data_IF_139434651696
#
_entry.id   IF_139434651696
#
_cell.length_a   1.000
_cell.length_b   1.000
_cell.length_c   1.000
_cell.angle_alpha   90.00
_cell.angle_beta   90.00
_cell.angle_gamma   90.00
#
_symmetry.space_group_name_H-M   'P 1'
#
loop_
_entity.id
_entity.type
_entity.pdbx_description
1 polymer ?
#
# COMPACT_ATOMS: atom_id res chain seq x y z
N UNK A 1 23.42 -11.94 -6.14
CA UNK A 1 22.23 -12.88 -6.11
C UNK A 1 21.80 -14.11 -7.09
N UNK A 2 21.95 -15.41 -6.92
CA UNK A 2 21.28 -16.52 -7.92
C UNK A 2 20.14 -15.93 -8.03
N UNK A 3 19.25 -16.20 -9.46
CA UNK A 3 18.25 -15.94 -10.27
C UNK A 3 17.15 -16.21 -9.07
N UNK A 4 16.03 -16.22 -8.53
CA UNK A 4 14.90 -16.48 -7.84
C UNK A 4 14.01 -17.04 -8.74
N UNK A 5 14.40 -18.73 -8.52
CA UNK A 5 13.16 -19.63 -9.72
C UNK A 5 11.62 -19.53 -9.18
N UNK A 6 11.54 -19.01 -8.14
CA UNK A 6 10.00 -18.80 -7.62
C UNK A 6 8.70 -17.88 -8.75
N UNK A 7 7.70 -18.26 -8.82
CA UNK A 7 6.73 -17.52 -9.58
C UNK A 7 5.91 -17.32 -8.29
N UNK A 8 5.22 -16.24 -8.51
CA UNK A 8 4.58 -15.26 -7.24
C UNK A 8 3.58 -14.52 -8.55
N UNK A 9 2.25 -14.92 -7.78
CA UNK A 9 0.72 -14.28 -7.97
C UNK A 9 0.57 -13.21 -7.23
N UNK A 10 0.68 -12.04 -8.09
CA UNK A 10 0.05 -10.70 -7.49
C UNK A 10 -1.06 -10.13 -8.16
N UNK A 11 -2.23 -10.50 -7.23
CA UNK A 11 -3.56 -9.93 -7.67
C UNK A 11 -3.82 -8.21 -7.00
N UNK A 12 -4.25 -7.43 -8.00
CA UNK A 12 -4.85 -6.47 -8.24
C UNK A 12 -3.12 -5.78 -8.91
N UNK A 13 -2.18 -6.35 -9.43
CA UNK A 13 -0.56 -5.83 -9.36
C UNK A 13 -0.69 -5.28 -10.66
N UNK A 14 -2.11 -4.40 -11.07
CA UNK A 14 -1.94 -3.51 -12.06
C UNK A 14 -2.37 -1.92 -11.44
N UNK A 15 -2.48 -2.00 -10.16
CA UNK A 15 -2.57 -1.17 -9.20
C UNK A 15 -1.43 -0.49 -9.19
N UNK A 16 -1.39 0.66 -8.24
CA UNK A 16 -0.37 1.33 -7.80
C UNK A 16 0.21 1.13 -6.99
N UNK A 17 0.18 0.20 -5.77
CA UNK A 17 0.99 -0.47 -4.36
C UNK A 17 1.62 -1.77 -5.48
N UNK A 18 0.66 -2.41 -6.24
CA UNK A 18 1.06 -3.69 -7.18
C UNK A 18 1.84 -3.00 -8.34
N UNK A 19 1.84 -2.34 -8.83
CA UNK A 19 3.09 -2.38 -10.13
C UNK A 19 4.79 -1.82 -9.63
N UNK A 20 4.42 -1.22 -8.80
CA UNK A 20 5.56 -0.76 -7.95
C UNK A 20 6.24 -2.09 -7.12
N UNK A 21 5.23 -2.79 -6.24
CA UNK A 21 5.75 -4.39 -5.85
C UNK A 21 6.21 -4.67 -6.88
N UNK A 22 5.51 -5.16 -7.89
CA UNK A 22 5.63 -6.32 -9.41
C UNK A 22 7.12 -5.68 -10.03
N UNK A 23 7.27 -4.43 -10.20
CA UNK A 23 8.62 -4.07 -10.09
C UNK A 23 9.49 -4.28 -9.59
N UNK A 24 9.46 -4.25 -8.34
CA UNK A 24 10.65 -4.44 -7.21
C UNK A 24 11.21 -6.49 -7.77
N UNK A 25 9.62 -6.61 -7.55
CA UNK A 25 10.00 -8.54 -8.01
C UNK A 25 10.74 -8.87 -8.98
N UNK A 26 10.51 -7.91 -10.21
CA UNK A 26 11.50 -8.55 -11.21
C UNK A 26 12.61 -8.36 -11.27
N UNK A 27 13.01 -7.32 -10.58
CA UNK A 27 13.93 -6.29 -10.12
C UNK A 27 15.11 -7.56 -8.97
N UNK A 28 14.45 -8.37 -8.49
CA UNK A 28 14.90 -9.40 -7.85
C UNK A 28 15.27 -10.70 -8.03
N UNK A 29 14.68 -11.13 -9.70
CA UNK A 29 14.90 -11.88 -10.43
C UNK A 29 13.35 -13.39 -10.32
N UNK A 30 12.32 -12.54 -9.17
CA UNK A 30 11.30 -13.57 -8.95
C UNK A 30 9.99 -13.28 -10.74
N UNK A 31 9.69 -14.73 -11.19
CA UNK A 31 8.60 -14.66 -12.30
C UNK A 31 7.33 -14.29 -11.63
N UNK A 32 6.65 -13.43 -12.14
CA UNK A 32 5.45 -12.69 -11.78
C UNK A 32 3.99 -12.86 -12.91
N UNK A 33 3.64 -12.98 -12.22
CA UNK A 33 2.07 -13.09 -12.64
C UNK A 33 0.84 -12.06 -11.97
N UNK A 34 -0.01 -11.42 -12.85
CA UNK A 34 -0.68 -10.29 -12.51
C UNK A 34 -2.13 -10.70 -12.78
N UNK A 35 -2.95 -10.98 -11.67
CA UNK A 35 -3.91 -10.85 -12.02
C UNK A 35 -5.08 -9.94 -11.01
N UNK A 36 -5.58 -9.04 -12.59
CA UNK A 36 -6.32 -7.76 -12.18
C UNK A 36 -7.77 -7.02 -13.20
N UNK A 37 -8.93 -7.49 -12.95
CA UNK A 37 -10.30 -6.70 -13.49
C UNK A 37 -10.11 -5.68 -13.90
N UNK A 38 -8.81 -4.53 -13.50
CA UNK A 38 -8.82 -2.94 -14.12
C UNK A 38 -10.38 -2.19 -13.57
N UNK A 39 -10.59 -2.95 -12.78
CA UNK A 39 -12.02 -1.91 -11.81
C UNK A 39 -11.01 -0.28 -11.33
N UNK A 40 -9.90 -0.05 -11.28
CA UNK A 40 -9.12 1.15 -10.77
C UNK A 40 -7.71 0.84 -10.95
N UNK A 41 -7.60 0.57 -11.98
CA UNK A 41 -6.36 0.44 -12.62
C UNK A 41 -6.15 0.10 -14.12
N UNK A 42 -5.10 0.09 -15.40
CA UNK A 42 -4.72 0.26 -16.61
C UNK A 42 -4.13 -0.72 -16.53
N UNK A 43 -3.98 -1.67 -18.04
CA UNK A 43 -3.43 -2.09 -18.65
C UNK A 43 -2.13 -1.58 -19.04
N UNK A 44 -1.91 -0.15 -19.02
CA UNK A 44 -0.49 0.56 -19.55
C UNK A 44 0.45 0.98 -18.41
N UNK A 45 0.01 0.40 -16.89
CA UNK A 45 0.92 0.27 -16.36
C UNK A 45 1.50 -0.92 -16.10
N UNK A 46 1.14 -1.75 -16.48
CA UNK A 46 1.44 -3.06 -16.72
C UNK A 46 2.90 -3.05 -17.60
N UNK A 47 2.53 -2.33 -18.71
CA UNK A 47 3.22 -2.02 -19.94
C UNK A 47 4.62 -0.62 -19.78
N UNK A 48 4.07 -0.14 -19.06
CA UNK A 48 5.46 0.82 -18.14
C UNK A 48 6.34 -0.04 -17.38
N UNK A 49 5.97 -0.78 -16.43
CA UNK A 49 6.64 -1.51 -15.35
C UNK A 49 7.31 -2.60 -16.77
N UNK A 50 7.38 -3.23 -17.70
CA UNK A 50 7.68 -3.86 -19.17
C UNK A 50 8.98 -3.26 -19.44
N UNK A 51 7.99 -1.98 -19.63
CA UNK A 51 9.24 -0.97 -19.94
C UNK A 51 11.24 -1.00 -19.30
N UNK A 52 10.48 -0.43 -18.21
CA UNK A 52 10.98 0.01 -16.70
C UNK A 52 12.12 -1.30 -16.32
N UNK A 53 11.52 -2.35 -16.17
CA UNK A 53 12.69 -3.30 -16.00
C UNK A 53 13.44 -4.44 -17.26
N UNK A 54 13.31 -3.28 -18.49
CA UNK A 54 13.52 -3.99 -19.88
C UNK A 54 13.61 -5.32 -20.51
N UNK A 55 14.34 -5.47 -21.62
CA UNK A 55 13.46 -6.94 -22.38
C UNK A 55 13.96 -7.85 -21.50
N UNK A 56 14.88 -8.04 -20.80
CA UNK A 56 15.35 -9.77 -20.10
C UNK A 56 14.34 -9.89 -19.38
N UNK A 57 14.06 -8.70 -18.30
CA UNK A 57 13.09 -9.08 -17.20
C UNK A 57 11.75 -9.59 -17.59
N UNK A 58 11.53 -8.83 -18.39
CA UNK A 58 9.96 -8.11 -18.83
C UNK A 58 9.22 -9.78 -19.69
N UNK A 59 10.49 -10.67 -19.95
CA UNK A 59 9.74 -12.18 -20.19
C UNK A 59 9.28 -12.90 -18.61
N UNK A 60 9.65 -12.48 -17.84
CA UNK A 60 9.16 -12.98 -16.56
C UNK A 60 7.83 -12.08 -15.79
N UNK A 61 7.07 -11.66 -16.70
CA UNK A 61 5.95 -10.73 -16.20
C UNK A 61 4.81 -10.96 -17.50
N UNK A 62 3.98 -12.02 -16.87
CA UNK A 62 2.51 -12.23 -17.46
C UNK A 62 1.26 -11.63 -16.57
N UNK A 63 0.27 -10.91 -17.63
CA UNK A 63 -0.83 -10.39 -17.32
C UNK A 63 -1.90 -11.01 -17.50
N UNK A 64 -2.97 -11.35 -16.07
CA UNK A 64 -3.81 -11.68 -16.89
C UNK A 64 -5.26 -11.37 -16.35
N UNK A 65 -6.16 -10.65 -17.33
CA UNK A 65 -7.52 -9.74 -17.18
C UNK A 65 -8.71 -10.93 -16.12
N UNK A 66 -8.70 -10.62 -15.08
CA UNK A 66 -9.17 -11.68 -14.32
C UNK A 66 -10.25 -11.06 -13.35
N UNK A 67 -11.24 -11.44 -12.47
CA UNK A 67 -12.11 -11.04 -11.67
C UNK A 67 -11.94 -12.52 -10.45
N UNK A 68 -11.49 -12.02 -9.15
CA UNK A 68 -11.35 -12.90 -8.24
C UNK A 68 -12.69 -13.51 -7.60
N UNK A 69 -13.81 -12.41 -7.64
CA UNK A 69 -15.69 -13.06 -7.89
C UNK A 69 -15.50 -14.18 -8.55
N UNK A 70 -15.14 -14.21 -9.85
CA UNK A 70 -15.01 -15.22 -10.84
C UNK A 70 -14.11 -16.45 -10.61
N UNK A 71 -14.62 -17.77 -10.02
CA UNK A 71 -13.41 -19.02 -9.64
C UNK A 71 -12.76 -19.14 -10.45
N UNK A 72 -13.58 -19.10 -11.59
CA UNK A 72 -13.32 -19.38 -13.12
C UNK A 72 -11.98 -19.22 -13.53
N UNK A 73 -11.84 -17.88 -13.23
CA UNK A 73 -10.70 -17.08 -13.52
C UNK A 73 -9.26 -17.54 -12.67
N UNK A 74 -9.54 -17.81 -11.62
CA UNK A 74 -8.55 -18.39 -10.32
C UNK A 74 -8.36 -19.95 -11.27
N UNK A 75 -8.67 -20.57 -11.14
CA UNK A 75 -8.87 -22.36 -11.53
C UNK A 75 -7.84 -22.51 -12.71
N UNK A 76 -8.70 -21.20 -13.58
CA UNK A 76 -7.62 -21.12 -15.31
C UNK A 76 -6.18 -21.21 -15.05
N UNK A 77 -6.01 -19.64 -14.12
CA UNK A 77 -4.56 -19.29 -13.59
C UNK A 77 -4.03 -20.22 -13.08
N UNK A 78 -4.49 -21.10 -12.45
CA UNK A 78 -3.63 -21.73 -10.85
C UNK A 78 -3.06 -23.07 -12.17
N UNK A 79 -4.07 -23.67 -13.14
CA UNK A 79 -4.00 -24.74 -13.11
C UNK A 79 -2.80 -24.52 -14.39
N UNK A 80 -2.68 -23.50 -14.99
CA UNK A 80 -1.96 -23.69 -15.80
C UNK A 80 -0.61 -23.15 -15.65
N UNK A 81 -0.34 -22.66 -13.78
CA UNK A 81 0.69 -21.89 -13.77
C UNK A 81 1.06 -22.34 -12.21
N UNK A 82 2.20 -23.31 -11.78
CA UNK A 82 2.21 -23.49 -10.22
C UNK A 82 2.90 -22.08 -9.47
N UNK A 83 2.18 -21.54 -8.33
CA UNK A 83 2.77 -20.71 -7.92
C UNK A 83 3.76 -21.17 -6.37
N UNK A 84 4.72 -20.11 -5.77
CA UNK A 84 5.05 -20.53 -4.94
C UNK A 84 4.58 -19.83 -3.66
N UNK A 85 4.00 -18.54 -4.12
CA UNK A 85 3.21 -17.67 -3.00
C UNK A 85 2.54 -16.59 -4.08
N UNK A 86 1.75 -15.73 -3.24
CA UNK A 86 1.10 -14.58 -3.51
C UNK A 86 0.81 -13.50 -2.79
N UNK A 87 0.97 -12.69 -3.26
CA UNK A 87 0.84 -11.61 -3.13
C UNK A 87 -0.54 -10.82 -3.35
N UNK A 88 -1.35 -10.62 -2.49
CA UNK A 88 -2.67 -10.11 -2.77
C UNK A 88 -2.96 -8.68 -2.45
N UNK A 89 -3.18 -7.59 -3.49
CA UNK A 89 -3.14 -6.48 -3.18
C UNK A 89 -4.76 -6.25 -3.45
N UNK A 90 -5.71 -7.21 -4.06
CA UNK A 90 -6.79 -6.66 -4.81
C UNK A 90 -8.09 -5.80 -4.26
N UNK A 91 -8.37 -5.26 -4.10
CA UNK A 91 -9.49 -4.58 -3.06
C UNK A 91 -10.00 -3.78 -3.59
N UNK A 92 -10.92 -2.80 -3.55
CA UNK A 92 -11.47 -2.07 -3.22
C UNK A 92 -11.26 -0.89 -1.50
N UNK A 93 -10.56 0.25 -1.92
CA UNK A 93 -9.66 0.78 -0.39
C UNK A 93 -10.20 2.29 -0.37
N UNK A 94 -11.64 2.38 -1.12
CA UNK A 94 -12.40 4.27 -0.40
C UNK A 94 -12.76 3.88 0.78
N UNK A 95 -12.70 4.52 1.65
CA UNK A 95 -13.11 4.58 3.41
C UNK A 95 -14.71 5.19 3.51
N UNK A 96 -14.87 6.55 2.27
CA UNK A 96 -16.00 6.87 2.12
C UNK A 96 -16.85 6.62 1.32
N UNK A 97 -16.71 5.54 0.36
CA UNK A 97 -17.14 4.73 -0.80
C UNK A 97 -17.66 3.73 -0.17
N UNK A 98 -17.06 3.08 0.75
CA UNK A 98 -17.42 1.85 1.72
C UNK A 98 -18.65 2.30 2.59
N UNK A 99 -18.81 3.27 3.19
CA UNK A 99 -19.53 3.96 3.93
C UNK A 99 -21.17 3.57 3.18
N UNK A 100 -21.16 4.17 2.17
CA UNK A 100 -21.92 4.45 1.05
C UNK A 100 -22.44 3.55 0.11
N UNK A 101 -21.73 2.07 0.20
CA UNK A 101 -22.04 1.34 -0.71
C UNK A 101 -21.26 0.01 0.10
N UNK A 102 -21.16 -0.05 1.22
CA UNK A 102 -20.94 -1.21 2.05
C UNK A 102 -20.84 -2.87 1.66
N UNK A 103 -22.17 -3.22 0.77
CA UNK A 103 -22.08 -4.62 0.09
C UNK A 103 -21.20 -4.66 -1.24
N UNK A 104 -20.95 -3.63 -1.90
CA UNK A 104 -20.11 -3.66 -2.73
C UNK A 104 -19.15 -3.88 -2.48
N UNK A 105 -18.33 -3.67 -1.54
CA UNK A 105 -17.14 -3.34 -0.56
C UNK A 105 -17.08 -5.50 0.26
N UNK A 106 -17.70 -5.95 0.82
CA UNK A 106 -18.27 -6.94 1.13
C UNK A 106 -17.71 -7.86 -0.01
N UNK A 107 -18.84 -7.81 -1.13
CA UNK A 107 -18.93 -8.68 -2.41
C UNK A 107 -17.42 -9.09 -2.73
N UNK A 108 -16.83 -7.86 -3.38
CA UNK A 108 -15.52 -7.36 -3.74
C UNK A 108 -14.50 -7.96 -3.04
N UNK A 109 -14.46 -7.32 -1.58
CA UNK A 109 -13.25 -7.55 -1.25
C UNK A 109 -13.17 -9.22 -0.29
N UNK A 110 -14.12 -9.76 0.32
CA UNK A 110 -14.58 -11.09 0.52
C UNK A 110 -14.55 -12.11 0.39
N UNK A 111 -15.52 -12.30 -0.96
CA UNK A 111 -15.82 -12.97 -1.52
C UNK A 111 -14.76 -13.09 -2.51
N UNK A 112 -14.28 -12.28 -3.47
CA UNK A 112 -13.35 -12.40 -4.31
C UNK A 112 -11.63 -13.11 -3.50
N UNK A 113 -11.76 -12.63 -2.02
CA UNK A 113 -10.38 -13.37 -1.32
C UNK A 113 -10.80 -14.57 -0.74
N UNK A 114 -11.91 -15.21 -0.88
CA UNK A 114 -12.09 -16.46 -0.25
C UNK A 114 -12.27 -17.15 -1.41
N UNK A 115 -12.48 -16.86 -2.23
CA UNK A 115 -12.35 -17.66 -3.66
C UNK A 115 -11.05 -18.14 -3.84
N UNK A 116 -10.00 -17.27 -3.70
CA UNK A 116 -8.15 -16.74 -3.83
C UNK A 116 -8.07 -18.12 -2.82
N UNK A 117 -8.38 -17.51 -1.78
CA UNK A 117 -7.52 -18.71 -0.71
C UNK A 117 -8.06 -19.94 -0.78
N UNK A 118 -9.37 -20.46 -1.29
CA UNK A 118 -10.04 -21.64 -1.55
C UNK A 118 -9.13 -22.05 -3.15
N UNK A 119 -8.85 -21.38 -3.65
CA UNK A 119 -7.94 -22.01 -4.80
C UNK A 119 -6.54 -22.01 -4.14
N UNK A 120 -6.44 -21.38 -3.79
CA UNK A 120 -4.67 -21.85 -2.97
C UNK A 120 -4.71 -22.49 -2.19
N UNK A 121 -5.54 -23.57 -1.65
CA UNK A 121 -5.64 -24.51 -0.85
C UNK A 121 -5.56 -25.95 -2.20
N UNK A 122 -6.58 -25.54 -2.71
CA UNK A 122 -6.60 -26.87 -3.65
C UNK A 122 -5.15 -26.83 -4.37
N UNK A 123 -4.19 -25.92 -5.11
CA UNK A 123 -3.15 -26.10 -5.41
C UNK A 123 -2.65 -25.88 -4.61
N UNK A 124 -2.09 -26.20 -3.60
CA UNK A 124 -1.41 -26.08 -2.78
C UNK A 124 -0.23 -24.90 -2.41
N UNK A 125 -0.60 -24.03 -2.58
CA UNK A 125 -0.01 -22.64 -2.64
C UNK A 125 -0.17 -22.27 -1.34
N UNK A 126 0.39 -22.10 0.02
CA UNK A 126 0.53 -21.96 1.41
C UNK A 126 0.95 -20.56 1.58
N UNK A 127 1.51 -20.06 0.80
CA UNK A 127 2.14 -18.92 0.99
C UNK A 127 1.49 -17.25 0.66
N UNK A 128 1.07 -16.71 1.52
CA UNK A 128 0.15 -14.97 1.43
C UNK A 128 1.20 -13.90 2.22
N UNK A 129 1.18 -13.19 1.41
CA UNK A 129 1.21 -11.92 2.05
C UNK A 129 -0.05 -11.01 1.30
N UNK A 130 -0.79 -10.60 2.88
CA UNK A 130 -1.91 -9.73 2.36
C UNK A 130 -1.86 -8.49 2.96
N UNK A 131 -2.71 -7.79 1.80
CA UNK A 131 -2.41 -6.04 2.21
C UNK A 131 -4.04 -5.87 2.96
N UNK A 132 -2.92 -5.83 3.93
CA UNK A 132 -3.82 -5.25 5.18
C UNK A 132 -3.77 -3.62 5.40
N UNK A 133 -4.32 -2.99 6.43
CA UNK A 133 -4.37 -1.41 6.40
C UNK A 133 -4.42 -0.95 7.81
N UNK A 134 -4.07 0.11 8.02
CA UNK A 134 -4.58 0.76 9.40
C UNK A 134 -5.68 1.07 9.83
N UNK A 135 -6.55 1.05 8.73
CA UNK A 135 -8.06 0.90 9.08
C UNK A 135 -8.59 -0.03 10.29
N UNK A 136 -8.12 -1.30 9.97
CA UNK A 136 -8.28 -1.94 11.47
C UNK A 136 -7.91 -1.44 12.40
N UNK A 137 -7.07 -1.00 13.11
CA UNK A 137 -7.09 0.23 14.40
C UNK A 137 -8.37 0.51 14.49
N UNK A 138 -9.01 1.51 13.60
CA UNK A 138 -10.04 2.40 14.08
C UNK A 138 -9.32 3.63 14.48
N UNK A 139 -9.74 3.96 15.79
CA UNK A 139 -9.83 5.11 16.54
C UNK A 139 -8.79 4.77 17.81
N UNK A 140 -7.55 4.40 17.49
CA UNK A 140 -6.86 4.05 18.34
C UNK A 140 -6.85 4.62 19.88
N UNK A 141 -6.49 4.07 20.73
CA UNK A 141 -6.36 4.42 22.50
C UNK A 141 -5.03 5.40 22.55
N UNK A 142 -3.99 4.73 22.04
CA UNK A 142 -2.69 5.50 22.08
C UNK A 142 -1.68 5.30 20.69
N UNK A 143 -1.61 6.10 20.52
CA UNK A 143 -0.26 6.30 19.45
C UNK A 143 1.38 6.20 19.88
N UNK A 144 2.15 5.50 19.24
CA UNK A 144 1.60 4.85 17.87
C UNK A 144 1.53 3.83 17.95
N UNK A 145 0.46 3.18 16.94
CA UNK A 145 -0.16 2.02 17.10
C UNK A 145 1.18 0.75 16.94
N UNK A 146 0.59 -0.34 17.69
CA UNK A 146 1.82 -1.58 17.78
C UNK A 146 0.93 -2.43 17.17
N UNK A 147 1.28 -3.20 17.11
CA UNK A 147 0.39 -4.60 15.61
C UNK A 147 -0.47 -5.18 16.67
N UNK A 148 -0.03 -5.61 18.07
CA UNK A 148 -0.57 -6.06 19.64
C UNK A 148 -2.12 -5.32 19.63
N UNK A 149 -2.52 -4.16 19.48
CA UNK A 149 -3.60 -3.22 19.01
C UNK A 149 -4.83 -4.05 19.46
N UNK A 150 -5.63 -3.94 20.13
CA UNK A 150 -7.33 -4.32 20.03
C UNK A 150 -7.88 -3.68 18.19
N UNK A 151 -8.33 -4.63 17.42
CA UNK A 151 -8.91 -4.10 16.14
C UNK A 151 -10.27 -3.62 15.92
N UNK A 152 -10.81 -2.46 16.32
CA UNK A 152 -11.75 -2.12 15.96
C UNK A 152 -12.23 -1.11 14.72
N UNK A 153 -12.41 -1.42 13.23
CA UNK A 153 -12.42 -0.64 12.67
C UNK A 153 -14.06 0.30 12.70
N UNK A 154 -14.12 1.49 12.37
CA UNK A 154 -14.77 2.42 11.93
C UNK A 154 -15.36 2.25 10.59
N UNK A 155 -15.26 1.70 9.71
CA UNK A 155 -15.79 1.57 8.50
C UNK A 155 -15.62 0.09 7.75
N UNK A 156 -16.96 0.13 6.52
CA UNK A 156 -16.71 -1.17 6.09
C UNK A 156 -15.49 -1.74 5.28
N UNK A 157 -14.92 -0.29 4.89
CA UNK A 157 -13.33 -1.30 4.31
C UNK A 157 -12.59 -1.53 5.61
N UNK A 158 -12.58 -1.22 5.89
CA UNK A 158 -11.70 -1.54 7.43
C UNK A 158 -12.10 -2.72 8.09
N UNK A 159 -13.55 -3.39 8.64
CA UNK A 159 -14.05 -4.48 8.36
C UNK A 159 -13.86 -5.52 7.20
N UNK A 160 -13.75 -4.96 6.52
CA UNK A 160 -13.24 -6.15 4.95
C UNK A 160 -11.90 -6.70 5.60
N UNK A 161 -10.72 -5.86 6.12
CA UNK A 161 -9.56 -6.12 5.91
C UNK A 161 -8.85 -6.93 7.33
N UNK A 162 -9.85 -6.11 8.53
CA UNK A 162 -10.08 -7.05 9.50
C UNK A 162 -10.73 -8.40 9.38
N UNK A 163 -11.51 -9.10 9.02
CA UNK A 163 -12.27 -10.21 8.68
C UNK A 163 -11.08 -10.73 7.52
N UNK A 164 -10.52 -10.64 6.79
CA UNK A 164 -9.87 -11.22 6.14
C UNK A 164 -8.57 -11.87 7.03
N UNK A 165 -7.84 -11.03 7.88
CA UNK A 165 -7.01 -11.68 9.20
C UNK A 165 -7.48 -12.17 9.75
N UNK A 166 -9.00 -12.35 10.31
CA UNK A 166 -9.44 -13.31 11.27
C UNK A 166 -10.06 -15.13 9.92
N UNK A 167 -10.04 -14.91 8.80
CA UNK A 167 -10.82 -15.74 7.88
C UNK A 167 -9.01 -16.55 8.17
N UNK A 168 -8.23 -15.48 7.53
CA UNK A 168 -6.42 -16.63 7.37
C UNK A 168 -6.24 -16.88 8.68
N UNK A 169 -6.20 -16.51 9.76
CA UNK A 169 -6.17 -17.06 11.06
C UNK A 169 -7.14 -18.28 10.99
N UNK A 170 -8.12 -18.35 10.94
CA UNK A 170 -8.79 -20.13 10.81
C UNK A 170 -8.27 -21.03 10.21
N UNK A 171 -7.91 -20.42 8.75
CA UNK A 171 -7.73 -21.36 7.90
C UNK A 171 -6.32 -21.80 8.38
N UNK A 172 -5.37 -21.24 8.84
CA UNK A 172 -3.98 -21.18 9.11
C UNK A 172 -3.92 -22.50 10.51
N UNK A 173 -5.10 -22.13 11.22
CA UNK A 173 -5.38 -22.90 12.77
C UNK A 173 -5.69 -24.37 12.27
N UNK A 174 -6.45 -24.24 11.10
CA UNK A 174 -6.69 -25.83 10.33
C UNK A 174 -5.79 -26.20 9.77
N UNK A 175 -5.02 -25.61 8.83
CA UNK A 175 -4.01 -26.24 8.54
C UNK A 175 -2.66 -25.63 8.56
N UNK A 176 -1.72 -25.87 9.55
CA UNK A 176 -0.76 -25.25 10.21
C UNK A 176 0.28 -25.25 8.92
N UNK A 177 0.07 -25.71 7.80
CA UNK A 177 1.09 -25.30 6.74
C UNK A 177 0.91 -24.01 5.96
N UNK A 178 -0.12 -23.70 6.44
CA UNK A 178 -0.04 -21.81 5.68
C UNK A 178 0.43 -21.04 6.56
N UNK A 179 1.53 -20.38 5.51
CA UNK A 179 1.61 -19.32 6.44
C UNK A 179 1.79 -17.76 5.96
N UNK A 180 1.59 -17.17 6.12
CA UNK A 180 0.55 -15.88 5.99
C UNK A 180 1.25 -14.42 6.91
N UNK A 181 1.21 -13.55 6.03
CA UNK A 181 1.95 -12.15 6.38
C UNK A 181 0.62 -11.05 6.24
N UNK A 182 0.73 -10.00 7.46
CA UNK A 182 -0.89 -9.17 6.75
C UNK A 182 0.26 -7.90 6.93
N UNK A 183 0.57 -7.33 5.97
CA UNK A 183 1.03 -6.13 6.17
C UNK A 183 -0.09 -5.01 6.21
N UNK A 184 0.15 -4.35 7.61
CA UNK A 184 -0.95 -2.94 7.93
C UNK A 184 -0.13 -1.74 7.39
N UNK A 185 -0.75 -1.33 6.08
CA UNK A 185 -0.19 -0.10 5.41
C UNK A 185 -1.13 1.05 6.50
N UNK A 186 -0.05 2.29 6.55
CA UNK A 186 -0.58 3.60 6.58
C UNK A 186 -1.05 4.01 5.49
N UNK A 187 -0.33 5.53 5.35
CA UNK A 187 -0.93 5.94 4.24
C UNK A 187 0.32 5.95 3.01
N UNK A 188 -0.03 5.09 1.40
CA UNK A 188 1.11 5.13 0.67
C UNK A 188 0.97 6.73 0.10
N UNK A 189 2.30 6.74 -0.58
CA UNK A 189 2.55 8.60 -1.53
C UNK A 189 3.64 8.20 -2.43
N UNK A 190 3.73 9.28 -2.73
CA UNK A 190 4.68 9.14 -3.99
C UNK A 190 5.03 8.30 -5.21
N UNK A 191 5.81 8.24 -6.10
CA UNK A 191 6.01 7.54 -7.44
C UNK A 191 7.02 6.83 -7.45
N UNK A 192 7.43 6.02 -8.60
CA UNK A 192 8.80 5.82 -8.95
C UNK A 192 9.81 6.67 -9.44
N UNK A 193 11.24 6.95 -9.38
CA UNK A 193 11.77 8.09 -9.92
C UNK A 193 11.57 8.43 -11.09
N UNK A 194 11.35 7.20 -11.78
CA UNK A 194 11.19 7.37 -13.75
C UNK A 194 9.70 8.26 -14.13
N UNK A 195 9.27 8.35 -13.01
CA UNK A 195 7.72 9.52 -13.31
C UNK A 195 6.68 8.30 -13.97
N UNK A 196 6.92 6.97 -15.01
CA UNK A 196 6.57 6.49 -15.31
C UNK A 196 5.09 5.83 -14.75
N UNK A 197 5.11 5.16 -13.04
CA UNK A 197 4.33 4.64 -12.81
C UNK A 197 4.36 5.62 -11.39
N UNK A 198 3.04 5.89 -11.19
CA UNK A 198 2.58 6.28 -9.84
C UNK A 198 0.95 6.40 -9.72
N UNK A 199 0.05 6.72 -8.88
CA UNK A 199 -1.00 6.99 -8.37
C UNK A 199 -2.03 7.47 -9.08
N UNK A 200 -2.68 6.52 -10.09
CA UNK A 200 -3.51 7.54 -11.45
C UNK A 200 -5.16 6.96 -11.05
N UNK A 201 -5.62 7.65 -9.94
CA UNK A 201 -7.25 7.07 -9.48
C UNK A 201 -7.95 7.34 -10.73
N UNK A 202 -8.67 6.30 -11.27
CA UNK A 202 -10.09 6.62 -12.22
C UNK A 202 -10.99 7.79 -11.44
N UNK A 203 -11.50 8.45 -11.80
CA UNK A 203 -12.59 10.11 -11.04
C UNK A 203 -11.71 10.65 -10.34
N UNK A 204 -12.75 11.51 -9.12
CA UNK A 204 -11.90 11.96 -7.98
C UNK A 204 -11.30 11.57 -7.18
N UNK A 205 -10.15 12.06 -6.79
CA UNK A 205 -9.11 11.10 -5.88
C UNK A 205 -10.07 10.77 -4.27
N UNK A 206 -9.61 9.73 -4.13
CA UNK A 206 -9.97 9.57 -2.41
C UNK A 206 -8.92 9.50 -1.34
N UNK A 207 -7.54 9.66 -1.96
CA UNK A 207 -6.85 9.58 -1.22
C UNK A 207 -5.91 11.28 -1.27
N UNK A 208 -5.64 11.72 -0.11
CA UNK A 208 -5.14 13.39 -0.05
C UNK A 208 -4.09 14.03 -1.10
N UNK A 209 -2.93 13.15 -0.99
CA UNK A 209 -1.60 13.08 -2.16
C UNK A 209 -2.22 13.32 -4.00
N UNK A 210 -2.74 12.14 -4.11
CA UNK A 210 -3.40 12.62 -5.64
C UNK A 210 -4.67 13.26 -5.85
N UNK A 211 -5.04 14.02 -4.89
CA UNK A 211 -6.32 15.07 -5.09
C UNK A 211 -5.28 16.40 -5.10
N UNK A 212 -4.61 16.60 -3.60
CA UNK A 212 -3.72 17.85 -3.90
C UNK A 212 -3.06 17.94 -5.62
N UNK A 213 -2.70 16.68 -6.38
CA UNK A 213 -2.16 17.28 -7.16
C UNK A 213 -2.64 17.11 -8.41
N UNK A 214 -3.91 16.89 -8.26
CA UNK A 214 -5.11 17.61 -9.56
C UNK A 214 -5.37 18.97 -9.33
N UNK A 215 -5.52 19.04 -8.08
CA UNK A 215 -5.72 20.48 -7.98
C UNK A 215 -4.44 21.41 -8.35
N UNK A 216 -3.58 20.88 -7.76
CA UNK A 216 -2.27 21.93 -8.23
C UNK A 216 -1.87 21.89 -9.64
N UNK A 217 -2.45 21.06 -10.63
CA UNK A 217 -2.61 21.21 -12.08
C UNK A 217 -4.02 21.46 -12.68
N UNK A 218 -4.64 22.02 -11.73
CA UNK A 218 -5.77 22.83 -12.07
C UNK A 218 -7.07 21.89 -12.62
N UNK A 219 -6.76 20.40 -12.79
CA UNK A 219 -7.63 19.71 -13.06
C UNK A 219 -9.23 19.78 -11.96
N UNK A 220 -9.04 19.86 -10.31
CA UNK A 220 -9.71 20.47 -9.82
C UNK A 220 -10.03 21.42 -9.12
N UNK A 221 -10.62 22.17 -8.03
CA UNK A 221 -10.52 23.55 -8.31
C UNK A 221 -10.01 24.03 -7.16
N UNK A 222 -10.47 23.10 -5.93
CA UNK A 222 -9.78 23.13 -4.46
C UNK A 222 -9.50 21.89 -3.78
N UNK A 223 -8.51 22.06 -2.71
CA UNK A 223 -8.84 20.61 -2.33
C UNK A 223 -10.17 20.84 -0.56
N UNK A 224 -10.70 19.71 -0.86
CA UNK A 224 -11.79 19.63 0.07
C UNK A 224 -10.98 19.36 1.53
N UNK A 225 -10.71 19.91 2.60
CA UNK A 225 -10.06 19.17 3.87
C UNK A 225 -11.47 18.94 4.73
N UNK A 226 -11.57 17.75 5.38
CA UNK A 226 -12.40 17.36 6.01
C UNK A 226 -12.25 17.09 7.33
N UNK A 227 -13.00 17.48 8.22
CA UNK A 227 -12.62 18.09 9.43
C UNK A 227 -11.33 19.25 10.21
N UNK A 228 -11.44 20.14 10.36
CA UNK A 228 -10.89 21.56 10.93
C UNK A 228 -11.33 21.47 12.19
N UNK A 229 -11.73 20.63 13.01
CA UNK A 229 -12.17 20.86 14.40
C UNK A 229 -11.62 19.49 15.36
N UNK A 230 -10.76 18.72 15.06
CA UNK A 230 -10.03 17.79 15.63
C UNK A 230 -9.04 18.08 16.71
N UNK A 231 -8.93 17.36 17.88
CA UNK A 231 -8.15 18.03 18.89
C UNK A 231 -6.62 17.72 18.15
N UNK A 232 -6.11 18.63 17.51
CA UNK A 232 -4.61 18.18 16.90
C UNK A 232 -4.17 19.65 17.00
N UNK A 233 -3.06 19.71 16.74
CA UNK A 233 -2.30 21.30 16.65
C UNK A 233 -2.80 22.34 16.16
N UNK A 234 -3.45 22.05 14.37
CA UNK A 234 -3.94 22.57 13.41
C UNK A 234 -5.59 22.46 12.92
N UNK A 235 -6.27 21.11 13.98
CA UNK A 235 -7.43 20.71 13.86
C UNK A 235 -7.93 20.06 12.77
N UNK A 236 -6.81 19.35 12.17
CA UNK A 236 -7.03 18.52 10.63
C UNK A 236 -6.38 17.48 11.27
N UNK A 237 -6.88 16.03 10.92
CA UNK A 237 -6.55 14.72 10.87
C UNK A 237 -5.04 14.16 10.95
N UNK A 238 -4.62 13.56 11.25
CA UNK A 238 -2.91 13.27 11.60
C UNK A 238 -3.06 11.78 10.68
N UNK A 239 -1.85 11.03 10.04
CA UNK A 239 -1.71 10.35 9.45
C UNK A 239 -0.47 9.77 8.85
N UNK A 240 -0.06 8.94 9.29
CA UNK A 240 1.71 8.63 8.67
C UNK A 240 1.64 7.84 7.15
N UNK A 241 2.52 8.81 6.18
CA UNK A 241 2.47 8.67 5.41
C UNK A 241 3.86 8.03 5.06
N UNK A 242 3.90 6.87 3.89
CA UNK A 242 4.55 6.14 3.30
C UNK A 242 4.62 6.12 2.04
N UNK A 243 6.07 6.43 1.92
CA UNK A 243 6.93 5.89 0.32
C UNK A 243 6.21 4.79 -0.60
N UNK A 244 5.97 4.79 -1.60
CA UNK A 244 5.32 3.18 -2.52
C UNK A 244 6.37 2.19 -2.64
N UNK A 245 7.79 2.91 -2.65
CA UNK A 245 8.42 2.11 -3.39
C UNK A 245 9.08 1.63 -1.63
N UNK A 246 9.33 2.34 -0.50
CA UNK A 246 9.72 1.68 0.71
C UNK A 246 8.65 0.73 1.06
N UNK A 247 7.11 0.56 0.88
CA UNK A 247 5.95 0.08 0.73
C UNK A 247 6.37 -1.16 -0.09
N UNK A 248 6.74 -0.84 -0.94
CA UNK A 248 7.15 -2.10 -1.81
C UNK A 248 8.22 -3.17 -1.40
N UNK A 249 8.90 -2.62 -0.70
CA UNK A 249 10.44 -3.10 -0.08
C UNK A 249 9.92 -4.25 0.84
N UNK A 250 9.23 -3.53 1.46
CA UNK A 250 8.33 -4.10 2.86
C UNK A 250 7.59 -5.82 2.58
N UNK A 251 7.01 -5.71 1.16
CA UNK A 251 6.91 -6.60 0.43
C UNK A 251 7.28 -8.06 0.35
N UNK A 252 8.54 -7.46 -0.46
CA UNK A 252 9.99 -8.38 -0.50
C UNK A 252 10.36 -8.54 0.65
N UNK A 253 10.17 -7.70 1.94
CA UNK A 253 10.92 -8.54 3.23
C UNK A 253 10.08 -9.34 3.85
N UNK A 254 8.54 -9.64 3.62
CA UNK A 254 7.56 -10.13 3.86
C UNK A 254 7.41 -11.94 3.28
N UNK A 255 7.68 -11.39 1.74
CA UNK A 255 7.60 -12.87 0.95
C UNK A 255 9.33 -13.89 1.43
N UNK A 256 9.98 -12.72 1.57
CA UNK A 256 11.35 -13.52 1.83
C UNK A 256 11.40 -14.46 3.14
N UNK A 257 10.68 -13.61 4.12
CA UNK A 257 10.30 -14.26 5.66
C UNK A 257 9.34 -15.40 5.43
N UNK A 258 8.73 -15.30 4.80
CA UNK A 258 7.52 -17.03 4.24
C UNK A 258 8.48 -17.78 3.50
N UNK A 259 9.30 -17.55 2.73
CA UNK A 259 10.20 -18.31 2.07
C UNK A 259 11.41 -19.34 3.30
N UNK A 260 11.50 -18.01 4.28
CA UNK A 260 12.78 -19.02 5.28
C UNK A 260 12.22 -19.07 6.53
N UNK A 261 11.30 -18.45 7.00
CA UNK A 261 10.63 -19.43 8.08
C UNK A 261 9.52 -20.35 7.87
N UNK A 262 9.52 -21.27 8.31
CA UNK A 262 8.95 -22.93 8.07
C UNK A 262 7.61 -22.43 9.15
N UNK A 263 7.79 -21.98 10.64
CA UNK A 263 6.24 -22.05 11.07
C UNK A 263 5.74 -20.69 11.32
N UNK A 264 5.89 -19.87 10.85
CA UNK A 264 5.76 -18.66 11.14
C UNK A 264 3.85 -18.41 11.48
N UNK A 265 3.11 -19.43 10.99
CA UNK A 265 1.75 -19.12 11.09
C UNK A 265 1.08 -17.64 10.18
N UNK A 266 0.70 -17.17 11.15
CA UNK A 266 0.11 -15.76 10.88
C UNK A 266 0.54 -14.51 11.91
N UNK A 267 1.50 -13.66 11.10
CA UNK A 267 2.15 -12.68 11.53
C UNK A 267 1.59 -11.15 11.02
N UNK A 268 0.89 -10.59 11.62
CA UNK A 268 0.88 -8.75 11.09
C UNK A 268 2.05 -8.00 11.51
N UNK A 269 2.43 -7.13 10.53
CA UNK A 269 3.44 -6.08 10.20
C UNK A 269 2.96 -4.58 10.38
N UNK A 270 3.03 -3.53 10.73
CA UNK A 270 2.76 -2.36 10.46
C UNK A 270 3.91 -1.77 9.53
N UNK A 271 3.56 -1.73 8.16
CA UNK A 271 4.07 -0.51 6.92
C UNK A 271 4.24 0.87 7.10
N UNK A 272 5.05 1.11 7.89
CA UNK A 272 4.57 3.04 7.54
C UNK A 272 6.13 3.54 7.86
N UNK A 273 6.00 4.73 8.77
CA UNK A 273 7.19 5.77 9.25
C UNK A 273 7.69 5.68 10.31
N UNK A 274 6.68 5.68 11.49
CA UNK A 274 6.66 6.15 12.70
C UNK A 274 6.26 7.45 13.23
N UNK A 275 5.79 8.50 12.46
CA UNK A 275 5.54 10.22 12.19
C UNK A 275 4.03 9.74 11.25
N UNK A 276 3.79 10.88 12.60
CA UNK A 276 1.78 11.56 12.53
C UNK A 276 2.73 12.72 11.10
N UNK A 277 1.74 12.93 10.16
CA UNK A 277 1.50 14.54 9.73
C UNK A 277 0.47 14.92 9.60
N UNK A 278 0.09 16.01 10.19
CA UNK A 278 -1.49 16.44 9.37
C UNK A 278 -1.71 16.79 8.12
N UNK A 279 -3.20 16.93 7.60
CA UNK A 279 -3.54 17.34 6.21
C UNK A 279 -2.94 18.94 6.01
N UNK A 280 -2.67 19.45 7.22
CA UNK A 280 -2.64 21.09 6.58
C UNK A 280 -0.88 21.01 5.96
N UNK A 281 -0.37 20.31 7.30
CA UNK A 281 1.36 19.97 7.08
C UNK A 281 1.92 20.01 5.69
N UNK A 282 0.71 18.46 5.38
CA UNK A 282 1.11 17.90 4.05
C UNK A 282 0.55 18.81 2.67
N UNK A 283 -0.21 19.99 2.83
CA UNK A 283 -0.44 20.23 2.22
C UNK A 283 0.67 21.94 2.21
N UNK A 284 1.11 22.44 3.36
CA UNK A 284 2.05 23.22 3.24
C UNK A 284 3.49 22.88 2.82
N UNK A 285 3.85 21.18 2.87
CA UNK A 285 4.97 21.02 2.42
C UNK A 285 5.15 20.65 0.90
N UNK A 286 3.88 20.03 0.49
CA UNK A 286 3.71 20.18 -1.18
C UNK A 286 3.83 21.59 -1.59
N UNK A 287 2.98 22.75 -1.20
CA UNK A 287 2.95 24.11 -1.78
C UNK A 287 4.39 24.58 -1.52
N UNK A 288 5.27 24.23 -0.93
CA UNK A 288 6.90 24.74 -0.80
C UNK A 288 7.84 23.92 -1.50
N UNK A 289 7.12 22.61 -1.78
CA UNK A 289 8.29 21.72 -2.86
C UNK A 289 7.59 22.07 -4.09
N UNK A 290 6.23 22.76 -4.38
CA UNK A 290 5.84 22.77 -5.87
C UNK A 290 5.98 24.52 -6.07
N UNK A 291 6.11 24.97 -5.78
CA UNK A 291 6.22 26.67 -5.56
C UNK A 291 4.36 26.75 -5.78
N UNK A 292 3.51 26.13 -5.79
CA UNK A 292 2.28 26.24 -6.33
C UNK A 292 1.41 26.42 -4.64
N UNK A 293 0.44 27.22 -4.61
CA UNK A 293 -0.91 27.60 -4.30
C UNK A 293 -2.15 26.75 -4.05
N UNK A 294 -2.45 25.85 -2.95
CA UNK A 294 -3.29 24.58 -2.85
C UNK A 294 -4.21 25.63 -2.32
N UNK A 295 -5.34 25.84 -2.86
CA UNK A 295 -6.74 26.20 -2.72
C UNK A 295 -7.49 25.67 -2.03
N UNK A 296 -8.01 25.64 -0.43
CA UNK A 296 -8.39 24.50 0.47
C UNK A 296 -9.63 25.09 0.70
N UNK A 297 -10.85 24.24 0.89
CA UNK A 297 -12.14 23.68 1.15
C UNK A 297 -12.30 23.55 2.85
N UNK A 298 -12.76 24.16 3.78
CA UNK A 298 -12.99 23.67 5.19
C UNK A 298 -14.00 22.75 5.09
N UNK A 299 -14.13 21.47 5.05
CA UNK A 299 -15.40 20.56 5.27
C UNK A 299 -15.88 19.66 6.45
N UNK A 300 -17.00 19.56 6.68
CA UNK A 300 -17.24 18.76 8.00
C UNK A 300 -15.99 17.32 7.96
N UNK A 301 -16.13 16.68 9.42
CA UNK A 301 -15.67 15.69 9.39
C UNK A 301 -16.13 14.47 9.04
N UNK A 302 -15.46 13.39 7.88
CA UNK A 302 -15.94 12.53 7.10
C UNK A 302 -16.99 11.02 8.40
N UNK A 303 -17.18 10.61 7.88
CA UNK A 303 -18.06 9.50 8.86
C UNK A 303 -16.55 8.06 8.72
N UNK A 304 -16.27 7.69 9.57
CA UNK A 304 -15.58 6.89 10.11
C UNK A 304 -14.25 7.08 9.90
N UNK A 305 -13.66 8.62 9.56
CA UNK A 305 -12.31 9.27 10.16
C UNK A 305 -12.11 8.67 11.61
N UNK A 306 -10.67 8.50 11.64
CA UNK A 306 -10.00 8.64 12.84
C UNK A 306 -9.21 9.94 12.92
N UNK A 307 -8.82 10.52 14.30
CA UNK A 307 -8.17 11.84 14.52
C UNK A 307 -6.74 11.72 14.54
N UNK A 308 -6.19 10.82 14.40
CA UNK A 308 -4.59 11.18 14.31
C UNK A 308 -4.53 8.71 14.43
N UNK A 309 -3.78 8.61 13.59
CA UNK A 309 -3.43 7.28 13.43
C UNK A 309 -1.77 7.06 12.68
N UNK A 310 -0.70 7.43 13.25
CA UNK A 310 0.43 6.43 13.18
C UNK A 310 1.35 5.48 13.68
N UNK A 311 2.38 4.57 13.67
CA UNK A 311 2.69 3.62 14.27
C UNK A 311 4.05 3.47 14.11
N UNK A 312 3.85 2.41 14.97
CA UNK A 312 5.70 1.69 15.41
C UNK A 312 5.58 0.72 14.13
N UNK A 313 6.73 1.15 14.08
CA UNK A 313 7.71 0.17 12.90
C UNK A 313 8.83 -0.94 13.36
N UNK A 314 9.26 -0.63 14.92
CA UNK A 314 9.78 -1.85 15.44
C UNK A 314 10.24 -3.17 15.57
N UNK A 315 8.88 -3.74 15.10
CA UNK A 315 8.57 -5.44 15.00
C UNK A 315 8.74 -5.32 13.23
N UNK A 316 8.50 -4.93 12.39
CA UNK A 316 9.03 -4.60 11.00
C UNK A 316 10.53 -4.67 10.72
N UNK A 317 11.34 -3.66 11.39
CA UNK A 317 12.43 -3.64 11.76
C UNK A 317 13.00 -4.79 12.42
N UNK A 318 13.08 -5.21 13.61
CA UNK A 318 13.29 -6.52 14.40
C UNK A 318 13.43 -7.67 13.09
N UNK A 319 11.86 -7.61 12.80
CA UNK A 319 11.61 -9.31 12.01
C UNK A 319 11.88 -9.35 10.73
N UNK A 320 11.54 -8.14 10.26
CA UNK A 320 12.00 -8.24 8.53
C UNK A 320 12.98 -7.43 7.88
N UNK A 321 13.80 -6.87 8.84
CA UNK A 321 14.71 -5.97 8.12
C UNK A 321 14.60 -4.92 7.47
N UNK A 322 13.24 -4.63 7.91
CA UNK A 322 13.05 -3.30 6.78
C UNK A 322 12.65 -2.46 7.58
N UNK A 323 12.89 -0.86 7.21
CA UNK A 323 13.04 0.36 7.35
C UNK A 323 12.71 1.07 6.56
N UNK A 324 11.49 1.91 6.14
CA UNK A 324 11.54 3.04 5.67
C UNK A 324 12.94 3.54 5.10
N UNK A 325 13.01 4.28 3.95
CA UNK A 325 14.70 5.08 3.53
C UNK A 325 13.92 6.42 2.98
N UNK A 326 12.85 6.29 2.42
CA UNK A 326 12.03 7.81 1.74
C UNK A 326 11.91 8.84 2.95
N UNK A 327 11.21 8.50 3.97
CA UNK A 327 10.46 9.12 5.03
C UNK A 327 11.54 9.06 6.55
N UNK A 328 12.73 8.97 6.42
CA UNK A 328 13.36 9.07 7.14
C UNK A 328 13.35 10.07 8.70
N UNK A 329 12.70 10.04 9.69
CA UNK A 329 12.28 11.17 10.79
C UNK A 329 14.01 11.69 11.59
N UNK A 330 14.12 12.92 11.59
CA UNK A 330 15.26 13.47 11.85
C UNK A 330 15.86 12.77 13.38
N UNK A 331 14.53 12.64 13.92
CA UNK A 331 15.36 11.86 15.35
C UNK A 331 15.55 10.40 15.52
N UNK A 332 15.65 9.63 14.77
CA UNK A 332 16.00 8.16 14.07
C UNK A 332 17.38 8.45 13.68
N UNK A 333 18.02 9.57 13.00
CA UNK A 333 18.97 9.42 12.73
C UNK A 333 19.79 10.30 13.80
N UNK A 334 19.42 11.37 14.46
CA UNK A 334 19.72 11.65 15.88
C UNK A 334 20.82 10.25 16.66
N UNK A 335 19.90 9.25 16.57
CA UNK A 335 20.84 8.10 16.98
C UNK A 335 21.81 7.10 16.47
N UNK A 336 22.14 7.58 15.17
CA UNK A 336 22.73 6.90 14.13
C UNK A 336 23.98 8.37 13.45
N UNK A 337 23.89 9.31 13.64
CA UNK A 337 24.48 9.94 12.45
C UNK A 337 25.19 11.53 13.21
N UNK A 338 26.46 12.00 12.46
CA UNK A 338 26.86 13.09 13.29
C UNK A 338 26.08 14.26 12.51
N UNK A 339 25.86 15.99 13.32
CA UNK A 339 25.56 16.87 12.71
C UNK A 339 25.84 17.34 11.58
N UNK A 340 26.79 17.13 10.47
CA UNK A 340 27.09 17.69 9.59
C UNK A 340 26.79 17.28 8.32
N UNK A 341 25.99 15.48 8.45
CA UNK A 341 25.26 14.96 7.92
C UNK A 341 23.61 15.16 8.01
N UNK A 342 23.44 15.56 8.97
CA UNK A 342 21.90 15.99 9.29
C UNK A 342 22.00 17.41 8.08
N UNK A 343 22.25 18.10 7.93
CA UNK A 343 21.84 19.59 6.95
C UNK A 343 21.94 19.02 6.02
N UNK A 344 22.48 17.77 5.13
CA UNK A 344 22.69 17.74 3.51
C UNK A 344 21.40 16.78 3.43
N UNK A 345 20.57 15.78 4.33
CA UNK A 345 19.35 15.33 4.32
C UNK A 345 18.48 16.02 4.56
N UNK A 346 18.37 17.08 5.68
CA UNK A 346 17.05 17.78 5.51
C UNK A 346 17.11 18.86 3.88
N UNK A 347 18.18 18.64 3.17
CA UNK A 347 17.83 19.30 1.53
C UNK A 347 17.20 17.94 0.89
N UNK A 348 17.74 16.50 1.41
CA UNK A 348 17.21 15.66 0.26
C UNK A 348 15.66 15.17 0.41
N UNK A 349 14.87 15.76 1.91
CA UNK A 349 13.51 15.54 2.23
C UNK A 349 13.16 16.85 1.36
N UNK A 350 13.49 17.77 1.21
CA UNK A 350 12.81 18.60 0.66
C UNK A 350 13.19 18.27 -0.94
N UNK A 351 14.04 17.86 -1.28
CA UNK A 351 14.25 16.93 -2.90
C UNK A 351 13.17 16.08 -3.08
N UNK A 352 13.28 15.23 -2.18
CA UNK A 352 11.82 14.18 -2.19
C UNK A 352 10.49 14.67 -2.26
N UNK A 353 10.38 15.77 -1.78
CA UNK A 353 8.85 16.56 -1.87
C UNK A 353 8.91 17.22 -3.10
N UNK A 354 9.98 17.33 -3.75
CA UNK A 354 10.51 18.35 -4.97
C UNK A 354 10.18 17.33 -6.06
N UNK A 355 10.26 16.10 -6.16
CA UNK A 355 10.31 14.99 -7.16
C UNK A 355 9.00 14.69 -7.01
N UNK A 356 8.17 14.29 -5.68
CA UNK A 356 6.84 14.49 -5.94
C UNK A 356 5.90 15.53 -6.28
N UNK A 357 6.30 16.64 -6.25
CA UNK A 357 5.80 17.96 -7.29
C UNK A 357 6.44 17.50 -8.62
N UNK A 358 7.76 17.18 -9.09
CA UNK A 358 8.36 17.57 -10.34
C UNK A 358 7.98 16.19 -11.22
N UNK A 359 7.10 15.31 -10.72
CA UNK A 359 5.90 14.06 -11.52
C UNK A 359 4.78 14.74 -12.21
N UNK A 360 4.34 16.06 -11.77
CA UNK A 360 3.17 16.91 -12.25
C UNK A 360 3.56 17.70 -13.54
N UNK A 361 4.92 17.40 -14.07
CA UNK A 361 5.05 17.77 -15.98
C UNK A 361 4.71 16.88 -16.79
N UNK A 362 4.66 15.76 -15.97
CA UNK A 362 4.75 14.04 -16.53
C UNK A 362 2.56 14.06 -16.66
N UNK A 363 2.24 14.50 -15.55
CA UNK A 363 0.67 14.61 -16.21
C UNK A 363 0.11 15.57 -17.16
N UNK A 364 1.15 16.28 -17.54
CA UNK A 364 0.40 17.60 -18.21
C UNK A 364 0.46 16.91 -19.63
N UNK A 365 1.53 15.65 -19.94
CA UNK A 365 1.25 15.31 -21.62
C UNK A 365 0.57 13.76 -21.32
#
# INVERSE_FOLDING_TARGET
MAASNQTILVTGGAGFIGTHTVLQLLKQGFKVAIIDNLDNSVVEAVDRVRDLVGPQLSNNLDFHLGDLRNKEDLEKLFSQTKFDGVIHFAGLKAVGESVIYPLRYFDNNLIGSINLYQTMAKYNCKKLVFSSSSTVYGQPEKIPCVEDFELIPMNPYGRTKLFLEEIARDIQSSDPGWRMIFLRYFNPVGAHESGKIGEDPKGIPNNLMPYIQQVAVGRLPELNVYGHDYPTPDGTAIRDYIHVMDLADGHIAALRKLFTTKNIGCSAYNLATGRGTSVLEMVAAFEKASGKKIPIKLCPRRAGDATAVYASTEKAEKELGWNPRHFQSPDRQRRRLDPQVLEERVREQDELIWRMAADMETLKR
#
